data_IF_612486652784
#
_entry.id   IF_612486652784
#
_cell.length_a   1.000
_cell.length_b   1.000
_cell.length_c   1.000
_cell.angle_alpha   90.00
_cell.angle_beta   90.00
_cell.angle_gamma   90.00
#
_symmetry.space_group_name_H-M   'P 1'
#
loop_
_entity.id
_entity.type
_entity.pdbx_description
1 polymer ?
#
# COMPACT_ATOMS: atom_id res chain seq x y z
N UNK A 1 8.97 -16.34 -13.19
CA UNK A 1 9.25 -16.62 -11.43
C UNK A 1 9.57 -14.53 -11.44
N UNK A 2 8.62 -14.10 -10.70
CA UNK A 2 9.78 -12.82 -10.10
C UNK A 2 10.01 -12.56 -8.79
N UNK A 3 11.27 -11.90 -8.63
CA UNK A 3 11.93 -11.88 -6.88
C UNK A 3 12.02 -10.80 -6.73
N UNK A 4 12.35 -10.43 -5.43
CA UNK A 4 13.50 -8.90 -4.96
C UNK A 4 14.43 -9.30 -4.29
N UNK A 5 15.22 -8.41 -4.62
CA UNK A 5 16.53 -7.85 -4.10
C UNK A 5 16.58 -7.26 -2.97
N UNK A 6 16.76 -7.29 -1.91
CA UNK A 6 16.31 -6.15 -0.43
C UNK A 6 17.49 -5.52 -0.04
N UNK A 7 18.81 -6.20 -0.32
CA UNK A 7 20.07 -6.13 0.73
C UNK A 7 20.41 -4.96 0.54
N UNK A 8 19.96 -3.51 0.03
CA UNK A 8 20.10 -2.19 -0.35
C UNK A 8 19.42 -1.70 -0.45
N UNK A 9 19.63 -0.12 -0.04
CA UNK A 9 18.73 1.17 0.33
C UNK A 9 17.64 1.09 -0.58
N UNK A 10 17.46 0.73 -1.97
CA UNK A 10 17.02 0.36 -3.38
C UNK A 10 16.94 -0.54 -3.52
N UNK A 11 15.57 -1.67 -3.32
CA UNK A 11 15.51 -2.91 -4.06
C UNK A 11 15.00 -3.07 -5.21
N UNK A 12 15.71 -4.12 -5.59
CA UNK A 12 15.55 -4.15 -7.15
C UNK A 12 14.71 -5.47 -7.45
N UNK A 13 13.56 -5.16 -8.32
CA UNK A 13 12.62 -6.31 -8.85
C UNK A 13 12.79 -7.01 -9.97
N UNK A 14 13.21 -8.22 -10.03
CA UNK A 14 13.37 -9.19 -10.95
C UNK A 14 12.55 -9.90 -11.46
N UNK A 15 12.79 -10.52 -12.97
CA UNK A 15 12.01 -11.44 -13.84
C UNK A 15 13.10 -12.32 -14.39
N UNK A 16 12.58 -13.76 -13.79
CA UNK A 16 13.40 -14.95 -14.01
C UNK A 16 12.52 -15.56 -15.79
N UNK A 17 13.51 -14.98 -16.79
CA UNK A 17 12.72 -15.42 -18.26
C UNK A 17 13.36 -16.74 -18.62
N UNK A 18 14.02 -17.95 -17.92
CA UNK A 18 14.19 -18.74 -17.91
C UNK A 18 15.53 -19.40 -18.67
N UNK A 19 16.50 -17.76 -18.45
CA UNK A 19 17.99 -17.96 -18.68
C UNK A 19 18.51 -17.02 -17.93
N UNK A 20 18.06 -16.02 -17.10
CA UNK A 20 18.88 -14.67 -16.60
C UNK A 20 17.54 -13.99 -15.72
N UNK A 21 18.35 -13.69 -14.77
CA UNK A 21 17.40 -12.75 -13.85
C UNK A 21 17.54 -11.20 -14.65
N UNK A 22 16.14 -10.70 -15.19
CA UNK A 22 16.21 -9.56 -16.02
C UNK A 22 15.74 -8.28 -15.30
N UNK A 23 16.69 -7.42 -14.73
CA UNK A 23 16.06 -6.33 -13.79
C UNK A 23 14.93 -5.62 -14.58
N UNK A 24 13.51 -5.58 -13.86
CA UNK A 24 12.61 -5.09 -14.12
C UNK A 24 12.47 -3.96 -13.27
N UNK A 25 12.63 -3.40 -12.65
CA UNK A 25 12.07 -2.43 -11.78
C UNK A 25 12.74 -1.88 -10.41
N UNK A 26 12.69 -0.86 -9.97
CA UNK A 26 13.39 -0.23 -8.61
C UNK A 26 12.79 0.17 -7.82
N UNK A 27 12.45 -0.21 -6.50
CA UNK A 27 12.36 0.44 -5.69
C UNK A 27 12.83 1.49 -4.60
N UNK A 28 13.04 2.60 -4.64
CA UNK A 28 13.76 3.55 -3.46
C UNK A 28 12.95 3.71 -1.92
N UNK A 29 13.79 2.75 -1.10
CA UNK A 29 12.98 2.34 0.19
C UNK A 29 13.41 3.69 1.31
N UNK A 30 14.21 4.64 0.50
CA UNK A 30 14.69 5.63 1.03
C UNK A 30 13.79 6.70 1.17
N UNK A 31 13.55 6.72 -0.32
CA UNK A 31 12.21 7.43 -0.64
C UNK A 31 10.63 7.43 -0.52
N UNK A 32 10.32 5.78 -0.38
CA UNK A 32 9.12 5.47 -0.34
C UNK A 32 8.68 5.00 -2.12
N UNK A 33 9.66 5.24 -3.27
CA UNK A 33 9.77 5.12 -4.27
C UNK A 33 9.58 4.00 -5.25
N UNK A 34 8.57 3.32 -5.62
CA UNK A 34 8.18 2.42 -6.57
C UNK A 34 8.31 2.99 -8.25
N UNK A 35 9.17 2.65 -9.04
CA UNK A 35 9.08 2.94 -10.40
C UNK A 35 8.55 2.41 -11.48
N UNK A 36 7.34 2.69 -12.61
CA UNK A 36 6.44 1.75 -13.41
C UNK A 36 6.82 0.92 -13.96
N UNK A 37 6.17 -0.34 -13.52
CA UNK A 37 6.55 -1.32 -13.86
C UNK A 37 5.39 -2.97 -13.66
N UNK A 38 5.24 -2.86 -12.23
CA UNK A 38 4.48 -3.82 -11.74
C UNK A 38 3.99 -3.90 -10.33
N UNK A 39 3.23 -3.79 -9.58
CA UNK A 39 2.22 -4.17 -8.94
C UNK A 39 2.99 -5.41 -7.47
N UNK A 40 3.83 -5.09 -7.24
CA UNK A 40 4.45 -5.48 -5.66
C UNK A 40 4.52 -5.03 -5.21
N UNK A 41 3.11 -4.84 -4.20
CA UNK A 41 3.19 -4.53 -2.70
C UNK A 41 3.63 -5.84 -2.01
N UNK A 42 4.30 -6.03 -1.04
CA UNK A 42 4.43 -6.97 -0.25
C UNK A 42 3.72 -6.95 1.13
N UNK A 43 3.44 -5.63 1.09
CA UNK A 43 2.57 -5.27 3.01
C UNK A 43 3.90 -4.32 3.44
N UNK A 44 5.12 -4.76 3.23
CA UNK A 44 6.19 -4.41 4.01
C UNK A 44 6.59 -2.60 4.19
N UNK A 45 6.28 -1.89 3.27
CA UNK A 45 7.29 -0.79 3.40
C UNK A 45 5.85 0.17 2.12
N UNK A 46 5.30 1.00 3.02
CA UNK A 46 4.51 2.20 2.07
C UNK A 46 4.98 2.90 0.90
N UNK A 47 4.40 2.94 0.44
CA UNK A 47 5.42 3.08 -1.44
C UNK A 47 3.99 4.02 -2.01
N UNK A 48 4.79 4.22 -3.45
CA UNK A 48 4.09 5.26 -4.09
C UNK A 48 4.55 4.50 -5.83
N UNK A 49 4.15 4.99 -7.08
CA UNK A 49 4.18 4.46 -8.29
C UNK A 49 3.56 5.94 -8.98
N UNK A 50 4.87 6.34 -9.47
CA UNK A 50 4.07 7.45 -10.33
C UNK A 50 4.19 7.08 -11.93
N UNK A 51 3.02 7.17 -12.34
CA UNK A 51 2.67 6.84 -13.82
C UNK A 51 3.59 7.82 -15.28
N UNK A 52 4.15 8.10 -15.91
CA UNK A 52 4.42 8.94 -17.21
C UNK A 52 3.36 9.75 -17.09
N UNK A 53 1.85 9.96 -17.10
CA UNK A 53 0.97 10.59 -16.96
C UNK A 53 0.71 11.71 -15.66
N UNK A 54 1.93 11.06 -15.04
CA UNK A 54 1.41 11.85 -13.68
C UNK A 54 0.82 11.60 -12.67
N UNK A 55 -0.23 10.53 -13.31
CA UNK A 55 -1.00 9.59 -12.10
C UNK A 55 -0.07 8.97 -11.00
N UNK A 56 -0.01 9.27 -9.96
CA UNK A 56 0.20 8.60 -8.33
C UNK A 56 -0.70 7.49 -8.07
N UNK A 57 -0.11 6.47 -7.56
CA UNK A 57 -0.44 5.48 -6.59
C UNK A 57 0.00 5.46 -5.47
N UNK A 58 -0.18 5.62 -4.85
CA UNK A 58 0.11 5.25 -2.65
C UNK A 58 -0.55 4.00 -2.31
N UNK A 59 0.09 3.44 -1.78
CA UNK A 59 0.20 1.92 -1.47
C UNK A 59 0.77 1.70 0.24
N UNK A 60 0.23 1.11 1.41
CA UNK A 60 0.62 0.88 2.72
C UNK A 60 0.15 -0.35 3.50
N UNK A 61 -0.16 -0.41 4.97
CA UNK A 61 -0.85 -1.81 5.45
C UNK A 61 -0.65 -1.11 6.73
N UNK A 62 -1.98 -1.44 7.20
CA UNK A 62 -2.26 -0.55 8.57
C UNK A 62 -2.46 -2.11 9.57
N UNK A 63 -1.89 -2.08 10.85
CA UNK A 63 -1.70 -3.05 11.46
C UNK A 63 -3.24 -3.15 12.52
N UNK A 64 -4.48 -3.98 12.38
CA UNK A 64 -5.54 -3.62 13.51
C UNK A 64 -5.42 -4.26 14.87
N UNK A 65 -5.32 -3.91 15.88
CA UNK A 65 -4.94 -4.72 17.09
C UNK A 65 -6.53 -5.09 17.29
N UNK A 66 -6.71 -6.11 18.44
CA UNK A 66 -7.65 -6.69 18.81
C UNK A 66 -8.42 -5.16 19.44
N UNK A 67 -10.04 -5.36 19.96
CA UNK A 67 -10.91 -4.26 20.03
C UNK A 67 -12.42 -3.99 19.62
N UNK A 68 -12.89 -2.91 20.00
CA UNK A 68 -14.43 -2.61 19.60
C UNK A 68 -14.00 -1.85 18.89
N UNK A 69 -13.68 -1.76 17.56
CA UNK A 69 -13.67 -0.48 16.45
C UNK A 69 -12.29 -0.18 16.64
N UNK A 70 -11.83 0.37 15.41
CA UNK A 70 -10.36 0.74 15.04
C UNK A 70 -10.37 2.02 14.04
N UNK A 71 -9.97 2.72 14.43
CA UNK A 71 -10.30 4.22 13.85
C UNK A 71 -8.59 4.86 13.68
N UNK A 72 -8.25 4.91 12.60
CA UNK A 72 -7.16 5.41 12.44
C UNK A 72 -6.43 6.64 11.20
N UNK A 73 -6.16 7.66 11.44
CA UNK A 73 -5.27 8.59 10.36
C UNK A 73 -3.85 8.07 9.37
N UNK A 74 -4.34 7.55 8.22
CA UNK A 74 -3.22 7.43 7.50
C UNK A 74 -2.81 8.48 6.57
N UNK A 75 -1.58 8.91 6.80
CA UNK A 75 -0.96 9.91 6.15
C UNK A 75 -0.14 9.35 4.67
N UNK A 76 -0.61 9.96 3.41
CA UNK A 76 0.40 9.37 2.45
C UNK A 76 1.67 9.30 2.21
N UNK A 77 2.66 7.85 2.42
CA UNK A 77 4.03 8.31 2.33
C UNK A 77 4.67 9.19 1.69
N UNK A 78 4.21 9.97 0.56
CA UNK A 78 4.78 10.26 -0.43
C UNK A 78 4.12 11.99 -0.26
N UNK A 79 4.01 12.98 -1.48
CA UNK A 79 3.34 13.73 -1.38
C UNK A 79 1.99 14.08 -1.49
N UNK A 80 1.65 14.82 -1.22
CA UNK A 80 -0.23 15.36 -1.50
C UNK A 80 -0.55 14.80 -2.97
N UNK A 81 -1.65 14.09 -2.52
CA UNK A 81 -2.37 14.52 -4.41
C UNK A 81 -2.65 15.54 -4.53
N UNK A 82 -2.32 16.02 -5.84
CA UNK A 82 -2.91 17.39 -6.46
C UNK A 82 -4.62 17.25 -6.41
N UNK A 83 -4.72 16.26 -6.20
CA UNK A 83 -6.60 16.16 -6.37
C UNK A 83 -7.56 15.76 -5.38
N UNK A 84 -8.91 16.02 -5.15
CA UNK A 84 -9.91 15.81 -4.58
C UNK A 84 -10.44 14.31 -4.82
N UNK A 85 -10.27 13.99 -6.21
CA UNK A 85 -11.01 12.44 -6.44
C UNK A 85 -9.34 11.63 -6.25
N UNK A 86 -9.55 10.83 -5.09
CA UNK A 86 -8.83 9.26 -4.77
C UNK A 86 -9.53 8.32 -4.90
N UNK A 87 -9.26 7.32 -5.52
CA UNK A 87 -9.44 6.21 -5.43
C UNK A 87 -9.11 5.37 -4.57
N UNK A 88 -9.59 4.47 -3.36
CA UNK A 88 -9.09 3.56 -2.76
C UNK A 88 -9.38 2.27 -3.49
N UNK A 89 -8.48 1.06 -2.58
CA UNK A 89 -8.95 -0.12 -2.66
C UNK A 89 -8.37 -0.85 -1.35
N UNK A 90 -9.16 -1.26 -0.70
CA UNK A 90 -8.95 -2.04 0.68
C UNK A 90 -8.84 -3.20 0.54
N UNK A 91 -7.82 -4.28 1.33
CA UNK A 91 -7.56 -5.56 1.37
C UNK A 91 -7.70 -6.11 2.45
N UNK A 92 -8.21 -7.26 3.04
CA UNK A 92 -8.06 -8.04 3.84
C UNK A 92 -6.98 -8.53 4.03
N UNK A 93 -6.45 -8.75 4.76
CA UNK A 93 -5.06 -9.88 5.31
C UNK A 93 -4.60 -10.20 6.67
N UNK A 94 -4.83 -11.13 6.65
CA UNK A 94 -4.69 -12.25 8.36
C UNK A 94 -5.90 -12.91 9.19
N UNK A 95 -5.81 -13.06 10.07
CA UNK A 95 -6.95 -14.16 10.76
C UNK A 95 -8.52 -13.29 10.81
N UNK A 96 -9.36 -14.54 10.43
CA UNK A 96 -10.85 -13.99 9.79
C UNK A 96 -11.22 -13.57 11.73
N UNK A 97 -12.03 -12.17 10.90
CA UNK A 97 -12.84 -11.84 12.32
C UNK A 97 -14.27 -11.54 11.85
N UNK A 98 -15.21 -12.30 12.31
CA UNK A 98 -16.48 -12.14 11.92
C UNK A 98 -17.60 -11.03 12.01
N UNK A 99 -18.16 -10.37 11.36
CA UNK A 99 -18.92 -9.25 11.29
C UNK A 99 -17.97 -7.82 11.63
N UNK A 100 -16.71 -7.58 10.49
CA UNK A 100 -16.34 -6.76 10.80
C UNK A 100 -16.62 -5.95 9.56
N UNK A 101 -16.52 -4.37 9.63
CA UNK A 101 -16.82 -3.97 8.47
C UNK A 101 -15.56 -3.18 8.69
N UNK A 102 -15.00 -2.40 6.86
CA UNK A 102 -14.05 -1.62 7.02
C UNK A 102 -14.31 -0.89 6.19
N UNK A 103 -13.56 0.22 5.94
CA UNK A 103 -13.50 1.53 4.70
C UNK A 103 -12.93 2.93 4.92
N UNK A 104 -12.48 3.31 4.29
CA UNK A 104 -12.46 4.78 4.28
C UNK A 104 -13.81 5.98 4.56
N UNK A 105 -13.70 6.24 5.58
CA UNK A 105 -14.59 7.46 6.31
C UNK A 105 -14.16 8.71 6.13
N UNK A 106 -13.11 9.27 5.67
CA UNK A 106 -13.02 10.44 5.20
C UNK A 106 -11.61 10.27 4.32
N UNK A 107 -11.19 11.95 3.85
CA UNK A 107 -9.99 11.53 3.23
C UNK A 107 -9.62 13.20 2.75
N UNK A 108 -8.56 13.41 2.58
CA UNK A 108 -8.16 14.56 1.87
C UNK A 108 -6.86 14.33 0.77
N UNK A 109 -6.50 15.46 0.18
CA UNK A 109 -5.44 15.48 -0.68
C UNK A 109 -3.99 14.83 0.35
N UNK A 110 -3.89 14.77 1.90
CA UNK A 110 -2.60 14.28 2.55
C UNK A 110 -2.62 12.94 3.21
N UNK A 111 -3.82 12.31 3.56
CA UNK A 111 -4.40 10.91 3.70
C UNK A 111 -5.83 10.52 4.05
N UNK A 112 -6.23 9.77 4.52
CA UNK A 112 -7.26 9.37 4.87
C UNK A 112 -7.69 8.42 5.71
N UNK A 113 -8.39 8.50 6.54
CA UNK A 113 -9.28 8.46 7.86
C UNK A 113 -9.63 7.09 7.21
N UNK A 114 -8.89 5.68 8.28
CA UNK A 114 -9.27 4.35 8.07
C UNK A 114 -10.69 3.96 9.01
N UNK A 115 -11.32 3.59 9.26
CA UNK A 115 -12.30 2.83 10.21
C UNK A 115 -12.58 1.25 10.10
N UNK A 116 -12.60 1.12 10.75
CA UNK A 116 -13.31 -0.54 11.22
C UNK A 116 -13.95 -0.43 12.29
N UNK A 117 -15.25 -0.98 11.86
CA UNK A 117 -16.03 -1.00 12.63
C UNK A 117 -16.68 -2.33 13.49
N UNK A 118 -17.04 -2.90 14.25
CA UNK A 118 -17.25 -4.70 15.18
C UNK A 118 -16.04 -4.71 16.08
N UNK A 119 -16.55 -5.63 16.70
CA UNK A 119 -15.69 -6.59 17.61
C UNK A 119 -14.37 -7.27 17.00
N UNK A 120 -13.27 -6.64 17.41
CA UNK A 120 -11.91 -7.44 16.67
C UNK A 120 -11.64 -8.29 17.54
N UNK A 121 -11.38 -9.85 17.36
CA UNK A 121 -11.21 -10.67 18.19
C UNK A 121 -9.61 -11.10 17.93
N UNK A 122 -9.20 -11.18 16.46
CA UNK A 122 -7.99 -11.03 16.07
C UNK A 122 -6.94 -10.27 15.72
N UNK A 123 -5.75 -10.17 15.84
CA UNK A 123 -5.48 -8.91 15.23
C UNK A 123 -5.43 -8.87 13.64
N UNK A 124 -5.36 -8.22 12.73
CA UNK A 124 -5.09 -8.74 11.15
C UNK A 124 -5.06 -7.22 10.64
N UNK A 125 -4.64 -7.35 9.39
CA UNK A 125 -4.28 -6.36 8.87
C UNK A 125 -4.59 -5.66 7.57
N UNK A 126 -5.25 -4.54 7.32
CA UNK A 126 -5.82 -4.18 5.80
C UNK A 126 -4.61 -3.22 5.16
N UNK A 127 -4.21 -4.13 3.36
CA UNK A 127 -3.77 -3.18 2.54
C UNK A 127 -4.34 -2.31 2.33
N UNK A 128 -3.57 -1.04 1.93
CA UNK A 128 -4.67 -0.39 0.95
C UNK A 128 -3.69 0.45 0.07
N UNK A 129 -4.38 1.02 -0.96
CA UNK A 129 -4.21 1.14 -2.11
C UNK A 129 -5.05 2.90 -2.66
N UNK A 130 -4.45 4.00 -2.89
CA UNK A 130 -4.73 5.27 -3.53
C UNK A 130 -4.73 5.54 -4.48
N UNK A 131 -4.79 5.93 -5.37
CA UNK A 131 -4.97 6.67 -6.81
C UNK A 131 -4.89 7.96 -6.86
N UNK A 132 -4.45 8.55 -7.76
CA UNK A 132 -5.05 9.87 -7.59
C UNK A 132 -3.54 10.63 -8.31
N UNK A 133 -3.98 12.44 -8.87
CA UNK A 133 -2.66 13.30 -9.27
C UNK A 133 -2.46 13.93 -8.27
#
# INVERSE_FOLDING_TARGET
MQWIDTSGPTWKVYRYDGAQDILENQIDTTNNKAYPGSSYYNGAIPGVIVHPSGLMEQFGRVTVPVGTGYTTFVAFPHSSYATTNILFKLTYVGGLNTNVFYGVNAYNQGGFTLEVAGNIIVPFSIDWEARGF
#
